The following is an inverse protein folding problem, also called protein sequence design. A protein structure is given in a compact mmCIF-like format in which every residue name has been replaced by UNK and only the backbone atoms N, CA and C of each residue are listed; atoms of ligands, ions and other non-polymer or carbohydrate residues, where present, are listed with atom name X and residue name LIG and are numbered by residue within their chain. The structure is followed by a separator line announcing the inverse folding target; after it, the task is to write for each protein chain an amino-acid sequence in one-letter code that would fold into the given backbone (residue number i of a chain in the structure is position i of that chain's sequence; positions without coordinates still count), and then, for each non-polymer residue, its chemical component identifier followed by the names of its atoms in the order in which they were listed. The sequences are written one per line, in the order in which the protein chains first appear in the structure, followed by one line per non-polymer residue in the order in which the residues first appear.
data_IF_703366216482
#
_entry.id   IF_703366216482
#
_cell.length_a   1.000
_cell.length_b   1.000
_cell.length_c   1.000
_cell.angle_alpha   90.00
_cell.angle_beta   90.00
_cell.angle_gamma   90.00
#
_symmetry.space_group_name_H-M   'P 1'
#
loop_
_entity.id
_entity.type
_entity.pdbx_description
1 polymer ?
#
# COMPACT_ATOMS: atom_id res chain seq x y z
N UNK A 1 27.39 27.40 22.33
CA UNK A 1 27.66 25.98 22.60
C UNK A 1 25.56 25.41 22.92
N UNK A 2 25.83 23.84 22.18
CA UNK A 2 24.39 23.69 21.27
C UNK A 2 24.04 22.37 22.65
N UNK A 3 22.94 22.19 22.77
CA UNK A 3 23.08 20.78 23.43
C UNK A 3 22.24 20.23 22.83
N UNK A 4 23.56 18.59 22.75
CA UNK A 4 23.11 17.61 21.72
C UNK A 4 22.22 16.59 22.68
N UNK A 5 20.77 16.16 21.97
CA UNK A 5 20.19 14.91 22.63
C UNK A 5 20.64 13.47 21.96
N UNK A 6 20.82 12.89 22.56
CA UNK A 6 21.24 11.13 22.11
C UNK A 6 20.21 9.80 22.59
N UNK A 7 20.43 9.01 21.18
CA UNK A 7 19.02 8.52 21.60
C UNK A 7 19.35 6.86 20.86
N UNK A 8 18.83 6.27 21.91
CA UNK A 8 19.31 4.57 21.13
C UNK A 8 20.84 4.15 21.58
N UNK A 9 21.26 4.02 20.54
CA UNK A 9 22.49 3.15 20.18
C UNK A 9 23.55 4.49 20.18
N UNK A 10 23.49 5.83 19.25
CA UNK A 10 24.11 6.77 20.05
C UNK A 10 23.90 7.09 21.75
N UNK A 11 23.19 7.00 22.65
CA UNK A 11 23.54 7.01 24.06
C UNK A 11 24.07 6.23 24.28
N UNK A 12 23.88 4.87 23.68
CA UNK A 12 25.05 4.12 24.46
C UNK A 12 26.55 4.21 24.03
N UNK A 13 26.65 4.70 22.44
CA UNK A 13 27.99 4.88 21.97
C UNK A 13 28.60 5.97 23.26
N UNK A 14 27.81 6.91 23.43
CA UNK A 14 28.20 8.45 24.15
C UNK A 14 28.30 8.22 25.53
N UNK A 15 27.69 7.29 26.12
CA UNK A 15 27.39 6.86 27.47
C UNK A 15 26.40 7.92 27.96
N UNK A 16 26.13 9.22 27.81
CA UNK A 16 25.21 10.63 27.97
C UNK A 16 24.28 10.48 27.12
N UNK A 17 22.93 11.01 27.77
CA UNK A 17 21.87 11.41 26.83
C UNK A 17 21.75 12.67 26.67
N UNK A 18 22.45 13.33 27.00
CA UNK A 18 22.84 15.26 26.70
C UNK A 18 24.22 15.38 27.09
N UNK A 19 24.61 16.21 26.06
CA UNK A 19 25.86 16.87 26.34
C UNK A 19 25.98 18.38 25.44
N UNK A 20 27.01 19.23 25.97
CA UNK A 20 26.99 20.29 25.38
C UNK A 20 28.38 20.56 24.65
N UNK A 21 27.89 20.83 23.06
CA UNK A 21 28.87 20.73 22.11
C UNK A 21 28.76 22.26 21.17
N UNK A 22 30.77 22.31 20.95
CA UNK A 22 31.00 23.58 20.64
C UNK A 22 30.55 23.53 19.02
N UNK A 23 30.29 24.64 18.41
CA UNK A 23 30.25 24.81 17.10
C UNK A 23 28.71 25.50 16.24
N UNK A 24 28.95 26.36 15.45
CA UNK A 24 28.33 27.05 14.62
C UNK A 24 27.06 26.42 13.51
N UNK A 25 27.51 25.40 13.09
CA UNK A 25 26.70 24.67 12.63
C UNK A 25 26.71 23.19 12.78
N UNK A 26 25.68 22.53 12.21
CA UNK A 26 25.22 20.77 12.79
C UNK A 26 26.61 20.12 12.47
N UNK A 27 27.32 20.70 11.16
CA UNK A 27 27.95 19.52 10.71
C UNK A 27 29.69 19.88 11.61
N UNK A 28 29.70 21.16 12.21
CA UNK A 28 30.95 21.07 13.19
C UNK A 28 30.56 20.86 14.70
N UNK A 29 29.02 20.92 14.69
CA UNK A 29 28.56 20.08 16.43
C UNK A 29 28.68 18.30 16.13
N UNK A 30 28.66 18.03 14.99
CA UNK A 30 28.96 16.69 14.80
C UNK A 30 29.78 16.14 14.66
N UNK A 31 31.55 16.49 14.00
CA UNK A 31 32.36 16.49 14.18
C UNK A 31 33.01 16.43 15.45
N UNK A 32 32.61 17.47 16.36
CA UNK A 32 33.31 17.72 17.52
C UNK A 32 32.78 16.48 18.07
N UNK A 33 31.02 16.21 18.43
CA UNK A 33 30.70 14.68 18.83
C UNK A 33 31.64 13.53 18.61
N UNK A 34 31.69 13.15 17.11
CA UNK A 34 32.43 12.20 16.49
C UNK A 34 34.20 11.98 16.90
N UNK A 35 34.45 13.29 17.28
CA UNK A 35 36.50 13.32 18.19
C UNK A 35 36.09 13.05 19.61
N UNK A 36 34.50 13.23 19.83
CA UNK A 36 35.12 12.97 21.28
C UNK A 36 34.48 11.57 21.59
N UNK A 37 33.43 11.10 21.30
CA UNK A 37 32.57 9.83 21.19
C UNK A 37 33.55 8.87 20.16
N UNK A 38 34.13 8.97 19.51
CA UNK A 38 34.88 8.00 18.70
C UNK A 38 34.56 7.23 17.58
N UNK A 39 35.11 6.16 16.90
CA UNK A 39 34.50 5.43 16.33
C UNK A 39 33.10 4.79 16.45
N UNK A 40 32.73 4.10 17.11
CA UNK A 40 31.55 3.46 17.56
C UNK A 40 30.65 4.75 17.56
N UNK A 41 30.75 5.78 17.60
CA UNK A 41 29.25 6.59 18.06
C UNK A 41 29.48 7.67 16.16
N UNK A 42 30.78 7.35 15.68
CA UNK A 42 30.91 7.85 14.50
C UNK A 42 30.00 6.84 13.52
N UNK A 43 30.01 5.72 13.23
CA UNK A 43 29.65 4.81 12.93
C UNK A 43 27.96 5.10 13.20
N UNK A 44 27.27 5.27 14.09
CA UNK A 44 25.96 5.17 14.15
C UNK A 44 25.84 6.22 13.60
N UNK A 45 26.35 7.61 13.57
CA UNK A 45 26.22 8.71 13.26
C UNK A 45 25.78 9.01 12.01
N UNK A 46 26.62 7.99 10.92
CA UNK A 46 26.15 8.10 9.76
C UNK A 46 24.77 7.68 9.01
N UNK A 47 24.08 6.85 10.08
CA UNK A 47 22.37 6.40 9.68
C UNK A 47 21.47 7.24 10.50
N UNK A 48 21.61 8.46 11.46
CA UNK A 48 21.18 9.08 12.03
C UNK A 48 20.11 9.95 11.46
N UNK A 49 19.40 10.76 11.91
CA UNK A 49 18.71 11.99 11.19
C UNK A 49 19.28 12.93 12.06
N UNK A 50 18.92 14.12 11.63
CA UNK A 50 19.56 15.60 12.50
C UNK A 50 18.20 16.11 12.69
N UNK A 51 18.20 16.80 13.88
CA UNK A 51 16.82 17.61 14.20
C UNK A 51 17.64 18.90 14.67
N UNK A 52 17.21 20.47 14.44
CA UNK A 52 17.39 21.40 15.48
C UNK A 52 15.75 21.97 15.79
N UNK A 53 15.99 22.06 17.01
CA UNK A 53 15.13 23.13 17.81
C UNK A 53 13.44 22.54 17.29
N UNK A 54 13.53 20.63 17.16
CA UNK A 54 12.05 20.05 16.13
C UNK A 54 12.33 20.21 15.11
N UNK A 55 12.63 20.54 13.94
CA UNK A 55 12.87 20.46 12.70
C UNK A 55 13.96 19.64 12.42
N UNK A 56 13.81 19.00 11.42
CA UNK A 56 14.91 17.96 10.71
C UNK A 56 16.05 19.43 10.04
N UNK A 57 17.47 19.10 9.84
CA UNK A 57 18.07 19.83 9.85
C UNK A 57 19.34 19.38 8.97
N UNK A 58 19.90 19.88 7.75
CA UNK A 58 20.82 19.68 6.76
C UNK A 58 22.60 20.28 7.63
N UNK A 59 23.23 19.35 7.13
CA UNK A 59 24.67 19.40 8.20
C UNK A 59 25.30 21.49 7.98
N UNK A 60 24.56 22.09 7.37
CA UNK A 60 24.89 23.65 6.82
C UNK A 60 23.90 24.45 7.66
N UNK A 61 23.41 23.45 8.44
CA UNK A 61 22.32 24.29 8.96
C UNK A 61 23.09 25.08 10.64
N UNK A 62 22.53 26.76 10.56
CA UNK A 62 23.75 27.44 11.66
C UNK A 62 22.27 27.30 12.91
N UNK A 63 23.81 26.57 14.13
CA UNK A 63 23.11 26.62 15.36
C UNK A 63 23.74 27.65 16.18
N UNK A 64 23.11 28.37 17.25
CA UNK A 64 23.36 29.42 18.06
C UNK A 64 23.29 28.82 19.55
N UNK A 65 23.73 28.89 20.41
CA UNK A 65 23.74 29.10 21.99
C UNK A 65 22.83 28.23 22.54
N UNK A 66 22.32 27.77 23.23
CA UNK A 66 21.19 27.45 23.54
C UNK A 66 20.15 26.13 22.63
N UNK A 67 20.45 26.23 21.82
CA UNK A 67 19.54 25.63 20.68
C UNK A 67 19.79 23.92 21.16
N UNK A 68 19.18 23.14 20.36
CA UNK A 68 18.87 21.66 20.96
C UNK A 68 18.92 21.13 19.68
N UNK A 69 20.18 20.08 19.56
CA UNK A 69 20.29 19.46 18.27
C UNK A 69 20.15 17.99 19.01
N UNK A 70 18.96 17.17 18.44
CA UNK A 70 18.54 16.05 18.53
C UNK A 70 19.42 14.86 17.20
N UNK A 71 20.18 13.49 17.65
CA UNK A 71 20.03 12.75 17.10
C UNK A 71 19.35 11.67 17.17
N UNK A 72 18.80 11.43 16.05
CA UNK A 72 17.33 10.30 15.41
C UNK A 72 18.31 9.39 14.89
N UNK A 73 18.96 8.40 15.87
CA UNK A 73 19.35 6.98 14.87
C UNK A 73 18.32 6.41 14.35
N UNK A 74 18.20 5.30 12.90
CA UNK A 74 16.81 5.18 12.74
C UNK A 74 16.37 4.14 13.99
N UNK A 75 14.98 4.24 14.41
CA UNK A 75 14.23 3.37 15.04
C UNK A 75 14.83 1.47 15.18
N UNK A 76 15.46 1.38 16.05
CA UNK A 76 15.93 -0.25 16.85
C UNK A 76 14.60 -0.76 17.28
N UNK A 77 13.04 -0.50 16.67
CA UNK A 77 12.09 -1.11 16.87
C UNK A 77 12.66 -2.35 16.13
N UNK A 78 13.47 -3.61 16.82
CA UNK A 78 13.76 -4.90 16.16
C UNK A 78 12.18 -5.47 16.37
N UNK A 79 11.07 -5.45 15.81
CA UNK A 79 10.30 -6.31 15.23
C UNK A 79 11.64 -6.86 14.38
N UNK A 80 11.74 -8.05 14.45
CA UNK A 80 12.22 -9.24 13.39
C UNK A 80 11.09 -8.55 12.56
N UNK A 81 11.11 -7.95 11.82
CA UNK A 81 10.63 -7.90 10.54
C UNK A 81 11.44 -9.02 9.84
N UNK A 82 10.20 -10.23 10.31
CA UNK A 82 10.25 -11.86 10.04
C UNK A 82 9.84 -11.00 8.29
N UNK A 83 10.90 -10.98 8.01
CA UNK A 83 10.63 -11.03 5.95
C UNK A 83 10.27 -12.36 5.71
N UNK A 84 8.76 -12.17 5.92
CA UNK A 84 8.01 -13.25 5.48
C UNK A 84 9.23 -13.76 4.33
N UNK A 85 9.33 -15.33 4.28
CA UNK A 85 10.60 -15.94 3.68
C UNK A 85 10.01 -15.23 1.73
N UNK A 86 10.46 -14.64 1.17
CA UNK A 86 10.51 -14.23 0.39
C UNK A 86 9.59 -14.52 -0.53
N UNK A 87 9.70 -15.99 -0.70
CA UNK A 87 8.69 -16.84 -1.33
C UNK A 87 7.13 -17.03 -0.96
N UNK A 88 6.96 -16.64 0.59
CA UNK A 88 5.85 -16.67 0.99
C UNK A 88 4.92 -15.31 0.95
N UNK A 89 5.48 -13.74 0.55
CA UNK A 89 4.77 -13.26 0.29
C UNK A 89 4.36 -13.21 -0.92
N UNK A 90 5.24 -13.40 -2.43
CA UNK A 90 4.90 -13.79 -3.68
C UNK A 90 3.96 -14.77 -4.05
N UNK A 91 4.26 -15.76 -2.89
CA UNK A 91 3.68 -17.10 -3.06
C UNK A 91 2.23 -17.16 -3.12
N UNK A 92 1.85 -16.04 -1.70
CA UNK A 92 0.44 -16.17 -1.47
C UNK A 92 -0.37 -15.13 -2.27
N UNK A 93 0.29 -14.25 -2.69
CA UNK A 93 -0.07 -13.25 -4.06
C UNK A 93 -0.41 -13.83 -5.21
N UNK A 94 0.60 -14.77 -6.02
CA UNK A 94 0.36 -15.90 -6.94
C UNK A 94 -0.51 -16.86 -6.91
N UNK A 95 -0.57 -17.40 -5.41
CA UNK A 95 -1.81 -18.40 -5.41
C UNK A 95 -2.99 -18.29 -5.29
N UNK A 96 -3.31 -16.69 -4.49
CA UNK A 96 -4.63 -16.22 -5.05
C UNK A 96 -4.91 -15.55 -6.35
N UNK A 97 -3.87 -14.77 -6.85
CA UNK A 97 -4.04 -14.55 -8.22
C UNK A 97 -4.48 -15.45 -9.70
N UNK A 98 -3.63 -16.67 -9.44
CA UNK A 98 -3.90 -18.04 -10.44
C UNK A 98 -5.07 -18.53 -9.46
N UNK A 99 -5.37 -18.73 -8.16
CA UNK A 99 -6.90 -19.23 -8.14
C UNK A 99 -8.05 -18.56 -8.32
N UNK A 100 -7.97 -17.11 -8.52
CA UNK A 100 -9.19 -16.29 -9.11
C UNK A 100 -9.29 -16.12 -10.29
N UNK A 101 -8.21 -16.91 -11.09
CA UNK A 101 -8.15 -16.52 -12.94
C UNK A 101 -8.98 -18.03 -13.21
N UNK A 102 -8.60 -18.94 -12.13
CA UNK A 102 -9.18 -20.61 -11.96
C UNK A 102 -10.38 -20.46 -11.85
N UNK A 103 -10.85 -19.79 -10.90
CA UNK A 103 -12.10 -19.55 -10.46
C UNK A 103 -13.19 -18.84 -11.26
N UNK A 104 -12.56 -18.35 -12.05
CA UNK A 104 -13.29 -17.67 -13.22
C UNK A 104 -13.36 -18.28 -14.34
N UNK A 105 -12.68 -19.46 -14.60
CA UNK A 105 -12.76 -20.07 -15.79
C UNK A 105 -14.04 -20.93 -15.67
N UNK A 106 -14.06 -21.55 -13.89
CA UNK A 106 -14.75 -23.21 -13.34
C UNK A 106 -15.93 -22.33 -13.67
N UNK A 107 -16.14 -21.03 -12.65
CA UNK A 107 -18.08 -20.93 -12.82
C UNK A 107 -17.66 -19.36 -12.10
N UNK A 108 -19.29 -18.91 -12.55
CA UNK A 108 -18.90 -17.38 -11.75
C UNK A 108 -19.38 -17.86 -9.97
N UNK A 109 -19.96 -18.35 -9.60
CA UNK A 109 -19.90 -19.21 -8.39
C UNK A 109 -18.79 -19.33 -7.60
N UNK A 110 -18.02 -19.92 -8.02
CA UNK A 110 -16.03 -20.39 -7.59
C UNK A 110 -15.83 -19.10 -8.06
N UNK A 111 -15.60 -18.52 -8.93
CA UNK A 111 -15.81 -16.78 -9.04
C UNK A 111 -15.72 -15.55 -7.68
N UNK A 112 -17.13 -15.65 -7.22
CA UNK A 112 -17.29 -15.05 -6.50
C UNK A 112 -16.76 -15.38 -4.83
N UNK A 113 -16.36 -16.75 -4.78
CA UNK A 113 -16.19 -17.31 -3.58
C UNK A 113 -14.65 -17.03 -3.34
N UNK A 114 -13.83 -17.41 -4.87
CA UNK A 114 -12.41 -16.58 -4.85
C UNK A 114 -12.32 -15.66 -4.28
N UNK A 115 -12.70 -14.32 -4.88
CA UNK A 115 -13.36 -12.84 -4.82
C UNK A 115 -13.57 -12.74 -3.09
N UNK A 116 -14.46 -13.50 -2.26
CA UNK A 116 -14.94 -13.05 -0.92
C UNK A 116 -13.20 -13.80 -0.32
N UNK A 117 -12.82 -14.84 -0.46
CA UNK A 117 -11.64 -15.34 0.03
C UNK A 117 -10.46 -14.29 -0.11
N UNK A 118 -9.90 -14.19 -1.29
CA UNK A 118 -9.09 -13.06 -1.87
C UNK A 118 -8.87 -11.62 -1.02
N UNK A 119 -10.34 -11.19 -1.68
CA UNK A 119 -10.67 -9.51 -1.01
C UNK A 119 -10.71 -10.01 0.94
N UNK A 120 -10.66 -11.03 1.57
CA UNK A 120 -11.10 -11.05 2.97
C UNK A 120 -9.67 -11.22 3.56
N UNK A 121 -8.55 -11.99 2.49
CA UNK A 121 -7.66 -12.32 3.18
C UNK A 121 -6.62 -10.77 2.69
N UNK A 122 -6.75 -10.17 1.88
CA UNK A 122 -6.35 -8.85 1.67
C UNK A 122 -6.76 -8.17 3.29
N UNK A 123 -8.15 -7.85 3.02
CA UNK A 123 -8.35 -6.75 4.27
C UNK A 123 -7.98 -6.79 5.24
N UNK A 124 -7.94 -8.32 5.75
CA UNK A 124 -7.00 -8.91 7.26
C UNK A 124 -5.54 -8.27 7.05
N UNK A 125 -5.26 -8.69 5.91
CA UNK A 125 -3.09 -8.36 5.96
C UNK A 125 -3.24 -7.06 5.71
N UNK A 126 -3.95 -5.98 5.19
CA UNK A 126 -3.71 -4.52 5.55
C UNK A 126 -3.92 -4.31 6.14
N UNK A 127 -5.35 -4.35 7.56
CA UNK A 127 -5.48 -3.90 8.73
C UNK A 127 -4.36 -4.34 9.80
N UNK A 128 -3.87 -5.44 9.89
CA UNK A 128 -3.28 -6.29 10.34
C UNK A 128 -1.48 -4.99 10.39
N UNK A 129 -1.60 -4.86 9.74
CA UNK A 129 0.14 -4.47 8.90
C UNK A 129 -0.47 -2.16 9.50
N UNK A 130 -1.48 -2.12 9.43
CA UNK A 130 -2.25 -0.89 9.60
C UNK A 130 -2.29 -0.91 11.63
N UNK A 131 -2.47 -1.63 11.87
CA UNK A 131 -2.60 -2.03 13.26
C UNK A 131 -1.35 -2.43 14.38
N UNK A 132 -0.38 -2.53 13.98
CA UNK A 132 1.32 -2.50 13.58
C UNK A 132 1.68 -1.04 14.10
N UNK A 133 1.66 -0.20 13.18
CA UNK A 133 1.56 0.98 12.88
C UNK A 133 1.19 1.79 14.19
N UNK A 134 0.17 1.40 15.15
CA UNK A 134 -0.40 2.23 15.61
C UNK A 134 -1.88 2.99 15.08
N UNK A 135 -2.05 2.49 13.67
CA UNK A 135 -3.47 3.15 12.74
C UNK A 135 -4.62 1.94 13.47
N UNK A 136 -6.03 2.26 14.12
CA UNK A 136 -7.14 1.52 14.22
C UNK A 136 -7.75 1.80 12.51
N UNK A 137 -7.98 0.20 12.17
CA UNK A 137 -9.11 0.42 10.97
C UNK A 137 -10.19 -0.78 11.60
N UNK A 138 -11.30 -0.27 11.72
CA UNK A 138 -12.52 -1.23 12.02
C UNK A 138 -12.45 -2.02 10.75
N UNK A 139 -12.29 -3.10 10.85
CA UNK A 139 -12.32 -4.75 10.07
C UNK A 139 -13.60 -5.00 9.07
N UNK A 140 -14.87 -4.67 10.71
CA UNK A 140 -16.09 -5.24 10.11
C UNK A 140 -16.70 -4.42 8.90
N UNK A 141 -16.77 -3.30 8.60
CA UNK A 141 -17.23 -2.19 7.69
C UNK A 141 -16.62 -3.16 6.31
N UNK A 142 -15.65 -3.41 6.01
CA UNK A 142 -15.00 -3.73 5.03
C UNK A 142 -15.43 -5.03 4.58
N UNK A 143 -15.70 -6.16 5.99
CA UNK A 143 -15.71 -7.52 5.58
C UNK A 143 -17.42 -7.57 5.32
N UNK A 144 -18.17 -6.79 5.82
CA UNK A 144 -19.44 -6.54 5.42
C UNK A 144 -20.21 -6.07 4.06
N UNK A 145 -19.10 -5.12 3.80
CA UNK A 145 -19.37 -4.72 2.50
C UNK A 145 -18.27 -5.38 1.55
N UNK A 146 -17.47 -6.66 1.50
CA UNK A 146 -17.41 -7.20 0.60
C UNK A 146 -18.22 -8.34 0.41
N UNK A 147 -18.68 -9.06 1.48
CA UNK A 147 -19.54 -10.28 1.62
C UNK A 147 -20.79 -9.56 0.61
N UNK A 148 -21.43 -8.51 1.03
CA UNK A 148 -22.87 -7.41 0.54
C UNK A 148 -22.32 -7.14 -0.45
N UNK A 149 -20.93 -6.82 -0.93
CA UNK A 149 -21.01 -6.42 -2.68
C UNK A 149 -21.01 -7.63 -3.63
N UNK A 150 -20.38 -8.57 -3.15
CA UNK A 150 -20.49 -9.84 -4.02
C UNK A 150 -21.87 -10.52 -4.54
N UNK A 151 -22.45 -10.59 -3.10
CA UNK A 151 -23.88 -11.28 -3.26
C UNK A 151 -24.77 -10.28 -3.94
N UNK A 152 -24.86 -8.85 -3.32
CA UNK A 152 -25.43 -7.98 -3.87
C UNK A 152 -25.00 -7.71 -5.47
N UNK A 153 -24.16 -7.86 -5.76
CA UNK A 153 -23.42 -7.48 -7.35
C UNK A 153 -24.19 -8.46 -7.89
N UNK A 154 -23.75 -10.08 -7.01
CA UNK A 154 -24.44 -11.21 -8.13
C UNK A 154 -25.82 -11.11 -8.39
N UNK A 155 -26.68 -10.77 -7.35
CA UNK A 155 -28.38 -10.70 -7.43
C UNK A 155 -28.84 -9.88 -8.24
N UNK A 156 -28.32 -8.65 -7.94
CA UNK A 156 -28.85 -7.13 -9.17
C UNK A 156 -27.97 -6.46 -10.35
N UNK A 157 -26.96 -6.84 -10.36
CA UNK A 157 -25.85 -6.25 -11.31
C UNK A 157 -25.37 -4.86 -10.34
N UNK A 158 -25.38 -3.47 -11.25
CA UNK A 158 -24.43 -2.45 -10.73
C UNK A 158 -25.42 -1.28 -9.73
N UNK A 159 -27.13 -1.58 -9.65
CA UNK A 159 -27.86 -1.39 -8.25
C UNK A 159 -27.48 -2.15 -7.00
N UNK A 160 -26.76 -3.66 -7.23
CA UNK A 160 -26.44 -4.03 -5.86
C UNK A 160 -24.79 -3.58 -6.25
N UNK A 161 -24.55 -3.33 -6.78
CA UNK A 161 -23.24 -2.76 -6.16
C UNK A 161 -22.96 -1.31 -5.52
N UNK A 162 -23.91 -0.85 -5.86
CA UNK A 162 -24.19 0.91 -5.43
C UNK A 162 -24.87 0.69 -4.38
N UNK A 163 -25.68 0.18 -4.41
CA UNK A 163 -26.09 -0.15 -2.61
C UNK A 163 -25.37 -0.76 -1.73
N UNK A 164 -24.33 -1.99 -1.96
CA UNK A 164 -23.21 -2.46 -1.04
C UNK A 164 -22.63 -0.99 -0.79
N UNK A 165 -21.69 -0.14 -1.43
CA UNK A 165 -20.59 0.41 -1.64
C UNK A 165 -21.31 1.48 -1.00
N UNK A 166 -22.45 1.96 -0.85
CA UNK A 166 -22.92 3.02 0.05
C UNK A 166 -23.09 2.07 1.38
N UNK A 167 -23.61 0.91 1.41
CA UNK A 167 -24.16 0.55 2.59
C UNK A 167 -23.02 -0.11 3.68
N UNK A 168 -21.81 -0.01 2.35
CA UNK A 168 -20.35 -0.24 3.72
C UNK A 168 -19.87 0.76 4.26
N UNK A 169 -20.10 2.05 3.64
CA UNK A 169 -19.79 3.55 3.87
C UNK A 169 -20.63 3.81 5.37
N UNK A 170 -21.71 3.63 4.63
CA UNK A 170 -22.83 3.80 6.18
C UNK A 170 -22.50 2.51 7.17
N UNK A 171 -22.07 1.86 7.48
CA UNK A 171 -22.12 0.46 8.13
C UNK A 171 -20.56 1.41 8.95
N UNK A 172 -19.63 1.64 8.20
CA UNK A 172 -18.26 2.24 8.98
C UNK A 172 -18.83 3.44 9.83
N UNK A 173 -20.06 4.40 9.12
CA UNK A 173 -20.00 5.55 9.78
C UNK A 173 -20.79 5.22 10.90
N UNK A 174 -21.78 4.10 11.26
CA UNK A 174 -22.68 3.81 12.40
C UNK A 174 -21.40 2.99 13.26
N UNK A 175 -20.66 1.84 12.73
CA UNK A 175 -19.61 1.36 13.62
C UNK A 175 -18.71 2.46 14.52
N UNK A 176 -18.71 3.72 13.87
CA UNK A 176 -17.68 4.71 14.59
C UNK A 176 -18.54 4.87 16.03
N UNK A 177 -19.75 5.19 15.51
CA UNK A 177 -20.63 5.72 17.11
C UNK A 177 -20.80 4.69 17.85
N UNK A 178 -20.98 3.46 17.88
CA UNK A 178 -21.46 2.45 18.46
C UNK A 178 -20.15 1.96 18.97
N UNK A 179 -18.80 2.14 18.80
CA UNK A 179 -17.41 1.76 19.71
C UNK A 179 -16.66 2.66 19.82
N UNK A 180 -16.70 3.15 21.30
CA UNK A 180 -15.44 4.22 21.34
C UNK A 180 -14.42 4.32 20.80
N UNK A 181 -13.36 3.07 20.53
CA UNK A 181 -12.39 3.45 19.83
C UNK A 181 -12.32 3.53 18.62
N UNK A 182 -13.11 4.09 18.09
CA UNK A 182 -13.44 3.75 16.42
C UNK A 182 -13.96 5.34 16.02
N UNK A 183 -14.26 5.91 16.91
CA UNK A 183 -14.60 7.56 17.32
C UNK A 183 -13.59 8.59 16.69
N UNK A 184 -12.50 8.37 16.64
CA UNK A 184 -11.37 9.47 16.11
C UNK A 184 -11.47 9.52 14.65
N UNK A 185 -11.75 10.85 13.85
CA UNK A 185 -11.82 10.82 12.94
C UNK A 185 -10.70 10.12 11.61
N UNK A 186 -9.37 10.00 11.97
CA UNK A 186 -8.94 9.35 11.17
C UNK A 186 -8.85 8.03 11.03
N UNK A 187 -9.64 6.89 12.06
CA UNK A 187 -9.79 6.06 12.08
C UNK A 187 -11.56 5.98 11.06
N UNK A 188 -11.63 6.52 11.41
CA UNK A 188 -13.51 6.48 10.93
C UNK A 188 -13.16 6.89 9.47
N UNK A 189 -12.42 7.87 8.74
CA UNK A 189 -11.96 8.24 7.68
C UNK A 189 -11.10 6.92 7.00
N UNK A 190 -10.11 6.34 7.34
CA UNK A 190 -9.54 5.42 6.74
C UNK A 190 -10.34 3.68 6.79
N UNK A 191 -11.07 3.50 8.00
CA UNK A 191 -12.26 2.79 7.77
C UNK A 191 -13.42 2.89 6.74
N UNK A 192 -13.79 3.89 6.89
CA UNK A 192 -14.73 3.96 5.34
C UNK A 192 -14.52 4.25 4.11
N UNK A 193 -12.85 4.45 3.71
CA UNK A 193 -11.55 4.25 2.76
C UNK A 193 -11.74 2.97 2.32
N UNK A 194 -10.89 2.17 3.39
CA UNK A 194 -11.00 0.79 2.98
C UNK A 194 -12.53 -0.07 2.59
N UNK A 195 -13.56 0.09 3.43
CA UNK A 195 -14.97 -0.07 3.08
C UNK A 195 -15.11 -0.02 1.92
N UNK A 196 -15.00 1.23 1.55
CA UNK A 196 -15.67 1.65 -0.13
C UNK A 196 -14.52 1.04 -1.25
N UNK A 197 -13.05 0.85 -0.97
CA UNK A 197 -12.35 0.18 -1.68
C UNK A 197 -12.48 -1.15 -1.79
N UNK A 198 -12.67 -1.65 -1.33
CA UNK A 198 -13.05 -2.96 -0.84
C UNK A 198 -14.39 -3.70 -1.48
N UNK A 199 -15.61 -3.17 -1.54
CA UNK A 199 -16.52 -2.90 -1.51
C UNK A 199 -16.65 -3.03 -2.99
N UNK A 200 -16.23 -1.73 -3.64
CA UNK A 200 -16.54 -1.17 -4.95
C UNK A 200 -15.74 -2.06 -5.55
N UNK A 201 -14.27 -2.51 -5.29
CA UNK A 201 -13.40 -3.26 -6.54
C UNK A 201 -13.73 -4.75 -6.63
N UNK A 202 -14.05 -5.51 -5.41
CA UNK A 202 -14.56 -6.40 -5.34
C UNK A 202 -15.59 -6.82 -6.44
N UNK A 203 -16.47 -5.84 -6.39
CA UNK A 203 -18.28 -5.71 -6.90
C UNK A 203 -17.73 -5.24 -8.46
N UNK A 204 -17.03 -4.38 -8.57
CA UNK A 204 -16.44 -4.48 -10.24
C UNK A 204 -16.00 -5.50 -10.75
N UNK A 205 -14.78 -6.10 -10.26
CA UNK A 205 -14.65 -7.53 -10.40
C UNK A 205 -15.53 -8.47 -10.85
N UNK A 206 -16.70 -8.39 -10.28
CA UNK A 206 -17.68 -9.47 -10.06
C UNK A 206 -18.51 -9.61 -11.38
N UNK A 207 -18.79 -7.65 -11.74
CA UNK A 207 -19.43 -7.34 -12.51
C UNK A 207 -18.74 -7.52 -13.78
N UNK A 208 -17.06 -7.54 -13.91
CA UNK A 208 -16.33 -8.42 -15.26
C UNK A 208 -16.90 -9.52 -15.63
N UNK A 209 -16.53 -10.45 -14.51
CA UNK A 209 -16.96 -11.35 -14.82
C UNK A 209 -18.43 -12.30 -15.28
N UNK A 210 -19.68 -11.19 -14.60
CA UNK A 210 -20.97 -11.22 -15.16
C UNK A 210 -21.16 -10.71 -16.13
N UNK A 211 -20.38 -9.83 -17.02
CA UNK A 211 -20.05 -9.20 -18.19
C UNK A 211 -20.15 -10.00 -19.14
N UNK A 212 -18.83 -11.07 -19.09
CA UNK A 212 -18.30 -11.96 -19.79
C UNK A 212 -16.45 -12.76 -19.20
N UNK A 213 -16.55 -13.86 -18.98
CA UNK A 213 -15.42 -14.75 -18.73
C UNK A 213 -14.15 -13.99 -18.83
N UNK A 214 -14.12 -13.41 -20.56
CA UNK A 214 -12.98 -13.20 -21.05
C UNK A 214 -12.72 -11.18 -20.56
N UNK A 215 -13.51 -10.71 -20.37
CA UNK A 215 -13.12 -9.63 -19.76
C UNK A 215 -12.81 -9.59 -17.80
N UNK A 216 -13.03 -10.66 -17.28
CA UNK A 216 -13.01 -10.90 -15.76
C UNK A 216 -11.24 -11.58 -16.09
N UNK A 217 -10.69 -12.66 -17.23
CA UNK A 217 -9.59 -12.98 -17.41
C UNK A 217 -8.45 -11.99 -17.72
N UNK A 218 -9.27 -11.17 -19.01
CA UNK A 218 -8.37 -10.13 -19.61
C UNK A 218 -7.77 -8.94 -18.58
N UNK A 219 -8.50 -8.67 -17.55
CA UNK A 219 -8.95 -7.49 -16.44
C UNK A 219 -7.42 -8.20 -15.24
N UNK A 220 -7.64 -9.86 -14.50
CA UNK A 220 -7.01 -10.71 -13.94
C UNK A 220 -5.40 -10.45 -14.86
N UNK A 221 -5.54 -10.86 -16.14
CA UNK A 221 -3.86 -11.10 -16.99
C UNK A 221 -3.12 -9.90 -16.76
N UNK A 222 -3.80 -8.75 -17.07
CA UNK A 222 -2.84 -7.84 -17.24
C UNK A 222 -2.73 -6.42 -15.45
N UNK A 223 -3.34 -6.60 -14.88
CA UNK A 223 -3.28 -6.23 -13.51
C UNK A 223 -2.29 -7.40 -12.68
N UNK A 224 -2.14 -8.41 -12.99
CA UNK A 224 -1.64 -9.50 -12.15
C UNK A 224 0.16 -9.68 -12.76
N UNK A 225 -0.02 -9.36 -14.05
CA UNK A 225 1.42 -9.54 -14.81
C UNK A 225 1.92 -8.22 -14.46
N UNK A 226 1.68 -7.08 -14.67
CA UNK A 226 1.66 -5.75 -13.60
C UNK A 226 2.44 -5.56 -12.96
N UNK A 227 1.81 -6.35 -11.97
CA UNK A 227 1.70 -6.24 -10.04
C UNK A 227 3.52 -7.23 -10.10
N UNK A 228 3.39 -8.38 -10.75
CA UNK A 228 4.20 -9.57 -10.73
C UNK A 228 5.48 -8.53 -11.25
N UNK A 229 5.72 -8.22 -12.26
CA UNK A 229 6.77 -7.58 -13.02
C UNK A 229 7.34 -6.06 -12.29
N UNK A 230 6.73 -5.29 -11.24
CA UNK A 230 6.50 -4.49 -10.51
C UNK A 230 7.49 -4.78 -9.42
N UNK A 231 7.21 -5.95 -8.99
CA UNK A 231 7.49 -6.78 -7.67
C UNK A 231 9.12 -7.11 -8.21
N UNK A 232 9.02 -7.98 -9.83
CA UNK A 232 10.38 -7.84 -9.98
C UNK A 232 11.44 -7.01 -10.33
N UNK A 233 10.91 -5.88 -10.88
CA UNK A 233 11.55 -4.76 -11.01
C UNK A 233 12.35 -3.77 -9.60
N UNK A 234 11.28 -3.96 -8.57
CA UNK A 234 11.99 -3.67 -7.03
C UNK A 234 13.06 -4.40 -6.60
N UNK A 235 13.26 -5.90 -6.68
CA UNK A 235 14.27 -6.51 -6.16
C UNK A 235 15.26 -6.49 -7.10
N UNK A 236 15.62 -5.94 -8.53
CA UNK A 236 16.76 -5.81 -9.15
C UNK A 236 16.72 -4.08 -9.49
N UNK A 237 17.79 -4.04 -8.72
CA UNK A 237 18.42 -2.20 -8.59
C UNK A 237 18.72 -2.04 -10.22
N UNK A 238 17.58 -2.01 -11.29
CA UNK A 238 18.06 -1.64 -12.54
C UNK A 238 17.46 -0.22 -12.63
N UNK A 239 18.69 0.34 -12.68
CA UNK A 239 18.88 2.24 -13.14
C UNK A 239 17.82 2.59 -14.42
N UNK A 240 17.04 3.06 -14.50
CA UNK A 240 15.90 3.75 -15.18
C UNK A 240 14.26 2.74 -15.15
N UNK A 241 14.14 1.81 -14.36
CA UNK A 241 13.09 1.26 -14.59
C UNK A 241 12.86 1.13 -12.84
N UNK A 242 11.62 2.21 -12.13
CA UNK A 242 10.85 1.68 -10.98
C UNK A 242 9.82 1.23 -10.99
N UNK A 243 9.96 0.57 -10.13
CA UNK A 243 8.16 -0.24 -10.08
C UNK A 243 7.01 0.22 -10.47
N UNK A 244 7.11 1.72 -10.77
CA UNK A 244 5.94 2.13 -11.07
C UNK A 244 5.54 2.10 -12.80
N UNK A 245 7.15 2.92 -12.76
CA UNK A 245 7.12 2.79 -14.09
C UNK A 245 6.66 1.49 -15.27
N UNK A 246 7.18 0.32 -14.53
CA UNK A 246 7.30 -0.72 -14.94
C UNK A 246 5.70 -1.56 -14.76
N UNK A 247 5.01 -1.01 -13.83
CA UNK A 247 3.39 -1.03 -13.65
C UNK A 247 2.87 -0.84 -14.35
N UNK A 248 3.03 0.39 -15.30
CA UNK A 248 2.43 1.25 -16.23
C UNK A 248 2.45 0.63 -17.30
N UNK A 249 4.10 0.44 -17.86
CA UNK A 249 4.21 -0.05 -19.42
C UNK A 249 4.19 -1.62 -19.35
N UNK A 250 4.21 -2.28 -18.49
CA UNK A 250 3.87 -3.68 -18.45
C UNK A 250 1.98 -3.90 -18.81
N UNK A 251 1.53 -3.17 -17.13
CA UNK A 251 0.30 -2.65 -17.93
C UNK A 251 -0.94 -2.71 -19.21
N UNK A 252 0.25 -1.70 -19.90
CA UNK A 252 -0.79 -1.02 -21.27
C UNK A 252 -0.21 -1.96 -22.10
N UNK A 253 1.09 -3.25 -21.96
CA UNK A 253 1.51 -3.81 -23.27
C UNK A 253 1.11 -5.08 -22.91
N UNK A 254 0.49 -5.46 -21.58
CA UNK A 254 -0.62 -6.63 -21.30
C UNK A 254 -1.90 -5.99 -22.02
N UNK A 255 -2.40 -4.83 -21.70
CA UNK A 255 -3.83 -4.39 -22.53
C UNK A 255 -4.11 -4.50 -23.63
N UNK A 256 -2.37 -4.54 -24.11
CA UNK A 256 -3.06 -4.70 -25.85
C UNK A 256 -2.52 -6.11 -26.57
N UNK A 257 -2.15 -7.09 -25.47
CA UNK A 257 -1.91 -8.89 -25.45
C UNK A 257 -3.87 -8.98 -25.04
N UNK A 258 -4.21 -8.89 -24.05
CA UNK A 258 -5.12 -8.72 -23.89
C UNK A 258 -6.31 -8.53 -24.96
N UNK A 259 -6.32 -7.61 -25.54
CA UNK A 259 -7.66 -6.79 -26.35
C UNK A 259 -7.08 -7.78 -27.40
N UNK A 260 -5.86 -8.25 -28.23
CA UNK A 260 -5.63 -9.54 -29.01
C UNK A 260 -6.46 -10.80 -28.65
N UNK A 261 -6.28 -11.07 -27.65
CA UNK A 261 -6.67 -12.41 -27.20
C UNK A 261 -8.75 -12.63 -26.67
N UNK A 262 -8.84 -11.34 -25.74
CA UNK A 262 -10.24 -11.52 -25.76
C UNK A 262 -10.59 -10.40 -26.09
N UNK A 263 -10.76 -9.41 -27.06
CA UNK A 263 -11.73 -8.54 -27.56
C UNK A 263 -12.42 -9.22 -28.83
N UNK A 264 -13.27 -9.63 -29.03
CA UNK A 264 -14.64 -10.39 -29.73
C UNK A 264 -14.16 -9.23 -31.38
N UNK A 265 -14.90 -8.16 -31.33
CA UNK A 265 -14.65 -7.22 -32.28
C UNK A 265 -14.61 -5.92 -32.37
N UNK A 266 -14.30 -5.65 -30.98
CA UNK A 266 -13.50 -4.01 -30.50
C UNK A 266 -12.23 -4.00 -29.96
N UNK A 267 -11.04 -3.58 -30.25
CA UNK A 267 -10.20 -3.53 -29.41
C UNK A 267 -9.36 -2.09 -28.37
N UNK A 268 -10.11 -1.51 -28.77
CA UNK A 268 -10.40 0.11 -28.38
C UNK A 268 -11.33 0.52 -26.91
N UNK A 269 -11.83 -0.30 -26.52
CA UNK A 269 -12.22 -0.28 -24.99
C UNK A 269 -11.52 -1.36 -24.22
N UNK A 270 -11.15 -2.24 -24.28
CA UNK A 270 -10.01 -3.11 -23.36
C UNK A 270 -8.76 -2.43 -23.44
N UNK A 271 -8.04 -1.44 -24.48
CA UNK A 271 -7.09 -1.21 -24.36
C UNK A 271 -7.20 0.09 -23.66
N UNK A 272 -7.95 0.88 -23.63
CA UNK A 272 -8.50 2.21 -22.67
C UNK A 272 -8.70 1.27 -21.11
N UNK A 273 -8.78 0.44 -21.18
CA UNK A 273 -9.67 -0.15 -19.77
C UNK A 273 -8.05 -0.57 -18.92
N UNK A 274 -7.72 -1.21 -19.94
CA UNK A 274 -6.22 -1.93 -19.34
C UNK A 274 -5.41 -0.45 -19.31
N UNK A 275 -5.46 0.90 -19.70
CA UNK A 275 -4.86 1.74 -19.46
C UNK A 275 -5.22 2.67 -18.15
N UNK A 276 -6.81 2.50 -17.95
CA UNK A 276 -7.14 3.30 -17.34
C UNK A 276 -6.62 2.18 -15.66
N UNK A 277 -6.95 0.75 -15.86
CA UNK A 277 -6.58 0.28 -14.60
C UNK A 277 -4.96 0.27 -14.79
N UNK A 278 -4.36 0.63 -15.24
CA UNK A 278 -2.41 0.69 -15.05
C UNK A 278 -2.63 2.03 -13.93
N UNK A 279 -3.13 3.34 -14.37
CA UNK A 279 -2.87 4.30 -13.75
C UNK A 279 -3.66 4.06 -12.06
N UNK A 280 -4.76 3.24 -12.14
CA UNK A 280 -5.40 2.77 -10.79
C UNK A 280 -4.44 1.79 -9.98
N UNK A 281 -3.48 1.27 -11.23
CA UNK A 281 -2.39 0.01 -10.21
C UNK A 281 -1.92 1.48 -9.28
N UNK A 282 -1.50 1.99 -10.46
CA UNK A 282 -0.49 2.97 -9.37
C UNK A 282 -0.92 3.66 -8.31
N UNK A 283 -1.80 4.41 -8.55
CA UNK A 283 -2.84 5.01 -7.54
C UNK A 283 -3.17 4.35 -6.17
N UNK A 284 -3.61 2.39 -6.74
CA UNK A 284 -3.79 1.85 -5.43
C UNK A 284 -2.64 1.22 -4.95
N UNK A 285 -1.23 0.86 -5.35
CA UNK A 285 0.13 0.71 -4.65
C UNK A 285 0.20 1.93 -3.73
N UNK A 286 -0.27 3.05 -4.31
CA UNK A 286 -0.31 4.56 -3.21
C UNK A 286 -0.64 4.62 -2.06
N UNK A 287 -2.00 4.73 -2.47
CA UNK A 287 -2.93 4.53 -1.09
C UNK A 287 -2.66 3.13 -0.08
N UNK A 288 -2.27 1.96 -0.76
CA UNK A 288 -1.68 0.86 -0.06
C UNK A 288 -0.47 0.90 0.52
N UNK A 289 0.36 2.09 0.42
CA UNK A 289 1.40 2.55 1.31
C UNK A 289 1.01 3.04 2.31
N UNK A 290 0.00 4.11 2.14
CA UNK A 290 -0.30 4.96 3.19
C UNK A 290 -1.28 4.29 3.72
N UNK A 291 -1.79 3.36 4.15
CA UNK A 291 -2.80 2.67 4.57
C UNK A 291 -1.62 1.46 5.13
N UNK A 292 -0.93 1.26 4.79
CA UNK A 292 0.33 0.04 5.39
C UNK A 292 1.32 0.46 6.67
N UNK A 293 1.84 1.73 5.77
CA UNK A 293 3.60 2.43 5.79
C UNK A 293 3.22 3.80 6.57
N UNK A 294 2.08 4.30 6.05
CA UNK A 294 2.06 5.80 6.37
C UNK A 294 2.35 7.09 5.74
N UNK A 295 2.88 6.63 4.76
CA UNK A 295 3.85 7.70 3.75
C UNK A 295 3.39 6.68 2.01
N UNK A 296 3.66 7.97 1.29
CA UNK A 296 4.35 7.64 0.33
C UNK A 296 5.71 6.99 0.15
N UNK A 297 5.63 6.09 -1.11
CA UNK A 297 7.46 5.63 -0.77
C UNK A 297 6.98 5.17 -2.37
N UNK A 298 7.66 6.04 -3.00
CA UNK A 298 8.15 5.64 -4.42
C UNK A 298 9.01 4.78 -4.61
N UNK A 299 10.08 4.55 -3.62
CA UNK A 299 10.82 3.38 -3.19
C UNK A 299 11.04 2.77 -2.44
N UNK A 300 11.21 0.85 -2.69
CA UNK A 300 10.83 0.24 -1.52
C UNK A 300 9.52 -0.28 -1.71
N UNK A 301 9.67 -1.66 -0.69
CA UNK A 301 8.57 -2.78 -0.55
C UNK A 301 7.62 -2.09 0.28
N UNK A 302 6.04 -1.83 0.13
CA UNK A 302 5.29 -1.65 1.01
C UNK A 302 5.02 -3.28 1.91
N UNK A 303 4.45 -2.59 3.23
CA UNK A 303 4.71 -4.44 3.94
C UNK A 303 3.19 -5.03 3.60
N UNK A 304 3.55 -6.07 3.69
CA UNK A 304 2.35 -7.25 3.58
C UNK A 304 2.63 -8.24 2.51
N UNK A 305 1.78 -9.44 3.09
CA UNK A 305 2.06 -10.38 2.13
C UNK A 305 1.10 -10.30 0.79
N UNK A 306 -0.28 -9.09 0.85
CA UNK A 306 -1.00 -9.11 -0.13
C UNK A 306 -1.24 -7.51 -0.38
N UNK A 307 0.20 -6.74 -0.29
CA UNK A 307 -0.08 -5.10 -0.76
C UNK A 307 -0.06 -5.39 -2.29
N UNK A 308 0.42 -6.51 -3.02
CA UNK A 308 -0.28 -6.39 -4.51
C UNK A 308 -1.42 -6.17 -4.69
N UNK A 309 -2.51 -6.55 -3.78
CA UNK A 309 -3.67 -6.02 -4.04
C UNK A 309 -4.25 -5.07 -3.83
N UNK A 310 -3.54 -4.37 -3.14
CA UNK A 310 -3.79 -2.95 -3.12
C UNK A 310 -4.39 -2.14 -4.37
N UNK A 311 -3.59 -2.21 -5.35
CA UNK A 311 -3.28 -2.06 -6.59
C UNK A 311 -4.31 -2.76 -7.44
N UNK A 312 -4.91 -3.82 -7.24
CA UNK A 312 -5.94 -4.89 -7.94
C UNK A 312 -7.23 -4.24 -7.79
N UNK A 313 -7.77 -4.50 -6.85
CA UNK A 313 -8.66 -4.11 -6.22
C UNK A 313 -9.25 -2.76 -6.59
N UNK A 314 -8.55 -1.87 -6.78
CA UNK A 314 -8.51 0.09 -6.96
C UNK A 314 -8.98 0.08 -8.36
N UNK A 315 -7.84 -1.27 -8.94
CA UNK A 315 -8.09 -1.21 -10.56
C UNK A 315 -9.21 -1.71 -11.36
N UNK A 316 -9.62 -2.36 -10.56
CA UNK A 316 -11.06 -3.41 -11.30
C UNK A 316 -12.26 -2.40 -11.52
N UNK A 317 -12.30 -1.03 -10.78
CA UNK A 317 -13.22 0.22 -11.05
C UNK A 317 -13.11 0.27 -12.64
N UNK A 318 -12.16 1.46 -11.95
CA UNK A 318 -11.79 1.50 -13.36
C UNK A 318 -12.05 1.13 -15.00
N UNK A 319 -11.28 -0.06 -14.92
CA UNK A 319 -11.28 -1.43 -15.85
C UNK A 319 -13.08 -1.51 -16.09
N UNK A 320 -13.90 -1.69 -15.25
CA UNK A 320 -14.84 -2.14 -15.58
C UNK A 320 -16.20 -0.70 -16.23
N UNK A 321 -15.46 0.48 -15.16
CA UNK A 321 -16.36 1.12 -15.80
C UNK A 321 -16.11 1.84 -17.39
N UNK A 322 -14.82 1.98 -17.96
CA UNK A 322 -14.87 1.97 -19.30
C UNK A 322 -15.40 0.69 -19.84
N UNK A 323 -15.37 -0.11 -19.71
CA UNK A 323 -15.91 -1.48 -20.68
C UNK A 323 -17.17 -1.48 -20.72
N UNK A 324 -17.94 -0.45 -19.32
CA UNK A 324 -19.49 -0.37 -19.42
C UNK A 324 -19.68 0.34 -20.22
N UNK A 325 -18.74 1.71 -20.25
CA UNK A 325 -19.07 2.89 -21.13
C UNK A 325 -18.86 2.93 -22.75
N UNK A 326 -17.95 1.90 -23.05
CA UNK A 326 -17.40 2.29 -24.46
C UNK A 326 -17.80 0.75 -25.00
N UNK A 327 -17.68 -0.28 -24.30
CA UNK A 327 -17.93 -1.60 -25.27
C UNK A 327 -18.87 -2.35 -24.22
#
# INVERSE_FOLDING_TARGET
MARLRLFANLREAAGVADVQMPGATVEEVLANASGEFGDRFTAGLASAQVWVNGNQAAPGTAVVDGDEVALIPPVSGGTTIVRSPLLMEIGLFLILALGLVGASSASIQWFAVGLVLAGGLWIYDLVDYAARRGQVVAVQPAMLGLLGGVLASYRWGIPGMASATIGAVLVALVWSVLAPRFRPIEVVATSMLVALIATFGVSAMLLLRLRSENDALAFLVVTVTAVAAAWVAGQRDISGFDPVVVTLLIGIVMGVVAASVWAEDDLLPMIVAALAASVALVAGRNVGSLLRAGGFFTVGTVPGALHGFDAIVLAAGPFWLILTIFG
#
